data_IF_981425006163
#
_entry.id   IF_981425006163
#
_cell.length_a   1.000
_cell.length_b   1.000
_cell.length_c   1.000
_cell.angle_alpha   90.00
_cell.angle_beta   90.00
_cell.angle_gamma   90.00
#
_symmetry.space_group_name_H-M   'P 1'
#
loop_
_entity.id
_entity.type
_entity.pdbx_description
1 polymer ?
#
# COMPACT_ATOMS: atom_id res chain seq x y z
N UNK A 1 -25.08 -17.76 4.03
CA UNK A 1 -24.11 -17.72 3.19
C UNK A 1 -22.71 -18.39 3.61
N UNK A 2 -21.90 -18.76 2.79
CA UNK A 2 -20.80 -19.24 3.20
C UNK A 2 -19.74 -18.50 3.22
N UNK A 3 -19.49 -18.53 4.69
CA UNK A 3 -18.20 -17.27 5.66
C UNK A 3 -16.80 -17.22 5.29
N UNK A 4 -16.34 -18.73 4.20
CA UNK A 4 -14.90 -18.93 3.90
C UNK A 4 -15.34 -18.13 2.02
N UNK A 5 -16.36 -17.91 1.48
CA UNK A 5 -16.35 -16.91 0.44
C UNK A 5 -16.95 -15.44 1.29
N UNK A 6 -17.30 -15.23 2.23
CA UNK A 6 -17.57 -13.87 2.48
C UNK A 6 -15.80 -13.27 2.93
N UNK A 7 -15.16 -13.72 3.55
CA UNK A 7 -13.82 -13.82 4.19
C UNK A 7 -13.10 -13.67 3.00
N UNK A 8 -13.11 -14.11 1.51
CA UNK A 8 -12.17 -13.99 0.94
C UNK A 8 -12.11 -12.67 0.10
N UNK A 9 -13.77 -12.90 0.07
CA UNK A 9 -14.65 -11.20 -0.60
C UNK A 9 -14.00 -9.90 -0.03
N UNK A 10 -14.48 -9.89 1.66
CA UNK A 10 -13.53 -9.29 2.72
C UNK A 10 -11.89 -8.57 2.73
N UNK A 11 -11.32 -10.08 2.24
CA UNK A 11 -9.69 -9.80 2.40
C UNK A 11 -9.53 -8.93 0.92
N UNK A 12 -10.39 -9.46 -0.42
CA UNK A 12 -10.10 -8.56 -1.50
C UNK A 12 -10.25 -7.05 -1.00
N UNK A 13 -11.35 -6.82 -0.31
CA UNK A 13 -11.87 -5.76 -0.50
C UNK A 13 -10.74 -4.36 0.68
N UNK A 14 -10.24 -5.18 1.73
CA UNK A 14 -9.70 -4.49 2.39
C UNK A 14 -8.48 -4.03 1.95
N UNK A 15 -7.84 -5.20 1.27
CA UNK A 15 -6.56 -5.15 0.46
C UNK A 15 -6.68 -3.37 -0.51
N UNK A 16 -7.64 -3.83 -1.27
CA UNK A 16 -8.03 -2.86 -2.93
C UNK A 16 -8.05 -1.43 -1.70
N UNK A 17 -9.12 -1.50 -0.88
CA UNK A 17 -9.07 -0.01 0.14
C UNK A 17 -7.56 0.41 0.38
N UNK A 18 -6.71 -0.43 1.28
CA UNK A 18 -5.65 0.17 2.06
C UNK A 18 -4.63 0.48 0.89
N UNK A 19 -5.13 0.21 -0.49
CA UNK A 19 -4.15 0.68 -1.23
C UNK A 19 -4.35 1.75 -1.73
N UNK A 20 -5.63 1.89 -2.14
CA UNK A 20 -6.40 3.79 -2.68
C UNK A 20 -6.06 4.78 -1.22
N UNK A 21 -5.89 3.83 0.41
CA UNK A 21 -6.01 5.10 1.12
C UNK A 21 -3.92 4.85 1.25
N UNK A 22 -3.68 4.49 0.92
CA UNK A 22 -1.74 4.53 1.10
C UNK A 22 -1.77 5.41 0.09
N UNK A 23 -1.72 5.49 -1.29
CA UNK A 23 -1.95 6.56 -2.33
C UNK A 23 -2.57 7.80 -1.87
N UNK A 24 -3.50 7.52 -1.19
CA UNK A 24 -4.44 9.30 -0.95
C UNK A 24 -2.90 9.94 0.09
N UNK A 25 -3.10 9.05 1.42
CA UNK A 25 -2.14 9.00 2.29
C UNK A 25 -0.56 10.07 1.93
N UNK A 26 -0.33 9.37 1.00
CA UNK A 26 1.14 9.44 -0.09
C UNK A 26 1.15 11.55 -0.64
N UNK A 27 -0.09 11.48 -1.43
CA UNK A 27 -1.07 12.47 -2.27
C UNK A 27 -0.66 13.12 -0.87
N UNK A 28 -1.83 13.21 0.22
CA UNK A 28 -1.79 14.35 1.17
C UNK A 28 -0.49 14.81 2.11
N UNK A 29 0.32 14.01 2.19
CA UNK A 29 2.13 14.50 2.28
C UNK A 29 2.67 15.17 1.66
N UNK A 30 2.64 14.91 0.23
CA UNK A 30 3.17 15.61 -0.88
C UNK A 30 2.40 16.82 -0.44
N UNK A 31 1.04 17.10 -0.99
CA UNK A 31 0.73 18.76 -0.70
C UNK A 31 1.12 19.13 1.03
N UNK A 32 0.88 19.10 1.96
CA UNK A 32 1.44 19.34 3.35
C UNK A 32 2.47 19.70 3.01
N UNK A 33 3.49 19.21 2.79
CA UNK A 33 5.03 19.38 2.53
C UNK A 33 4.81 20.84 1.82
N UNK A 34 4.78 21.00 0.78
CA UNK A 34 4.37 22.10 0.11
C UNK A 34 3.71 23.05 0.58
N UNK A 35 2.75 23.25 1.13
CA UNK A 35 1.64 23.96 2.11
C UNK A 35 3.11 24.50 2.83
N UNK A 36 3.81 23.85 3.57
CA UNK A 36 4.80 24.22 4.70
C UNK A 36 5.65 25.44 4.09
N UNK A 37 6.34 24.96 3.18
CA UNK A 37 7.06 26.11 2.19
C UNK A 37 6.24 27.41 1.89
N UNK A 38 5.17 27.19 1.30
CA UNK A 38 4.58 28.24 1.12
C UNK A 38 4.11 29.32 1.79
N UNK A 39 3.74 28.55 3.46
CA UNK A 39 3.08 28.92 4.65
C UNK A 39 3.59 29.06 5.62
N UNK A 40 5.08 29.65 6.18
CA UNK A 40 5.81 29.21 6.72
C UNK A 40 5.33 29.22 8.65
N UNK A 41 4.20 30.56 8.63
CA UNK A 41 3.42 30.65 9.72
C UNK A 41 2.59 29.50 10.53
N UNK A 42 2.47 28.47 9.30
CA UNK A 42 1.39 27.40 9.96
C UNK A 42 2.00 26.25 9.93
N UNK A 43 3.34 26.43 9.34
CA UNK A 43 4.18 24.91 9.00
C UNK A 43 4.52 23.68 10.14
N UNK A 44 4.18 24.57 11.55
CA UNK A 44 4.39 23.39 12.50
C UNK A 44 3.41 22.46 12.22
N UNK A 45 1.92 22.98 12.73
CA UNK A 45 0.69 22.40 12.52
C UNK A 45 0.70 21.67 11.14
N UNK A 46 1.02 21.90 9.89
CA UNK A 46 0.82 21.34 8.94
C UNK A 46 1.98 19.72 9.25
N UNK A 47 2.89 20.36 9.84
CA UNK A 47 4.14 18.92 9.94
C UNK A 47 3.13 17.46 10.87
N UNK A 48 2.88 18.43 11.59
CA UNK A 48 1.78 17.42 12.77
C UNK A 48 0.62 16.61 12.52
N UNK A 49 -0.04 17.31 11.14
CA UNK A 49 -0.67 16.66 10.12
C UNK A 49 0.17 15.92 9.03
N UNK A 50 1.29 15.61 8.41
CA UNK A 50 1.79 15.16 7.57
C UNK A 50 2.53 13.76 8.37
N UNK A 51 2.91 13.93 9.80
CA UNK A 51 3.31 13.26 10.72
C UNK A 51 2.69 11.75 10.64
N UNK A 52 0.91 12.59 10.63
CA UNK A 52 -0.04 11.34 10.80
C UNK A 52 -0.34 10.96 9.99
N UNK A 53 -0.41 11.50 8.64
CA UNK A 53 -0.28 10.69 7.08
C UNK A 53 1.37 9.62 6.81
N UNK A 54 2.39 9.79 7.44
CA UNK A 54 3.21 8.92 7.08
C UNK A 54 2.99 7.38 8.24
N UNK A 55 3.07 8.10 9.37
CA UNK A 55 2.41 6.68 10.09
C UNK A 55 0.94 6.02 9.54
N UNK A 56 0.00 6.77 8.80
CA UNK A 56 -1.25 5.79 8.21
C UNK A 56 -0.58 5.08 7.13
N UNK A 57 0.55 5.95 6.26
CA UNK A 57 0.88 5.20 4.82
C UNK A 57 1.58 4.07 5.22
N UNK A 58 2.65 3.83 6.78
CA UNK A 58 3.07 2.35 6.99
C UNK A 58 1.84 1.67 7.39
N UNK A 59 1.39 1.93 8.56
CA UNK A 59 -0.07 0.99 8.81
C UNK A 59 -1.06 0.56 7.29
N UNK A 60 -0.81 1.19 6.07
CA UNK A 60 -1.59 0.78 5.17
C UNK A 60 -0.55 -0.32 4.48
N UNK A 61 0.78 -0.12 4.11
CA UNK A 61 1.66 -1.09 4.26
C UNK A 61 1.43 -2.56 4.44
N UNK A 62 1.26 -2.30 5.41
CA UNK A 62 1.43 -3.40 6.31
C UNK A 62 0.28 -4.51 6.61
N UNK A 63 -0.73 -3.29 6.50
CA UNK A 63 -1.95 -4.25 5.84
C UNK A 63 -2.37 -4.70 4.37
N UNK A 64 -2.03 -3.86 3.31
CA UNK A 64 -1.57 -5.08 2.35
C UNK A 64 -0.87 -5.94 2.11
N UNK A 65 0.22 -5.76 2.65
CA UNK A 65 0.91 -6.79 2.93
C UNK A 65 0.33 -8.07 3.54
N UNK A 66 -0.49 -7.87 5.20
CA UNK A 66 -0.91 -9.11 5.38
C UNK A 66 -2.40 -9.99 4.53
N UNK A 67 -2.82 -8.84 3.97
CA UNK A 67 -4.34 -9.61 2.98
C UNK A 67 -3.92 -9.64 2.15
N UNK A 68 -2.59 -9.24 1.34
CA UNK A 68 -1.84 -9.87 -0.16
C UNK A 68 -1.36 -11.08 0.33
N UNK A 69 -0.66 -11.05 1.65
CA UNK A 69 -0.28 -12.99 1.64
C UNK A 69 -2.14 -13.65 2.32
N UNK A 70 -3.10 -13.12 2.94
CA UNK A 70 -4.13 -13.83 2.67
C UNK A 70 -4.33 -14.18 1.17
N UNK A 71 -4.32 -13.45 0.20
CA UNK A 71 -4.42 -13.50 -1.32
C UNK A 71 -3.89 -15.36 -1.87
N UNK A 72 -2.24 -15.59 -1.46
CA UNK A 72 -1.81 -16.43 -2.00
C UNK A 72 -1.99 -17.94 -1.77
N UNK A 73 -3.24 -17.95 -0.81
CA UNK A 73 -3.53 -19.46 -0.13
C UNK A 73 -4.99 -19.64 -0.76
N UNK A 74 -5.93 -18.77 -1.05
CA UNK A 74 -6.89 -18.97 -1.98
C UNK A 74 -6.83 -19.12 -3.11
N UNK A 75 -5.77 -18.88 -3.51
CA UNK A 75 -5.83 -19.28 -5.19
C UNK A 75 -4.89 -20.69 -5.46
N UNK A 76 -5.41 -22.15 -5.23
CA UNK A 76 -4.83 -23.37 -5.42
C UNK A 76 -5.64 -23.98 -6.22
N UNK A 77 -5.97 -23.51 -7.20
CA UNK A 77 -6.63 -24.82 -8.09
C UNK A 77 -5.55 -24.11 -9.73
N UNK A 78 -5.08 -25.21 -10.06
CA UNK A 78 -4.21 -25.55 -11.57
C UNK A 78 -5.18 -24.87 -12.98
N UNK A 79 -5.76 -23.89 -12.95
CA UNK A 79 -6.97 -24.03 -13.95
C UNK A 79 -6.65 -23.50 -15.56
N UNK A 80 -4.90 -22.97 -15.53
CA UNK A 80 -4.89 -22.75 -16.93
C UNK A 80 -3.86 -23.53 -17.63
N UNK A 81 -3.35 -24.46 -16.67
CA UNK A 81 -2.41 -25.61 -17.30
C UNK A 81 -0.92 -25.21 -16.98
N UNK A 82 0.07 -26.42 -17.06
CA UNK A 82 0.96 -25.84 -16.49
C UNK A 82 1.89 -25.42 -16.88
N UNK A 83 2.35 -24.73 -18.04
CA UNK A 83 3.42 -23.74 -18.99
C UNK A 83 2.46 -22.56 -18.54
N UNK A 84 1.32 -21.92 -18.32
CA UNK A 84 0.60 -20.88 -17.76
C UNK A 84 0.44 -20.90 -16.52
N UNK A 85 0.84 -21.93 -15.86
CA UNK A 85 1.62 -21.68 -14.15
C UNK A 85 2.33 -21.22 -14.13
N UNK A 86 3.98 -21.77 -14.56
CA UNK A 86 4.82 -21.00 -14.44
C UNK A 86 5.32 -19.75 -14.65
N UNK A 87 4.50 -18.93 -15.86
CA UNK A 87 4.32 -17.96 -16.86
C UNK A 87 3.70 -17.05 -15.61
N UNK A 88 2.48 -17.01 -14.97
CA UNK A 88 1.75 -16.60 -13.83
C UNK A 88 2.73 -16.43 -12.30
N UNK A 89 3.86 -17.64 -12.22
CA UNK A 89 4.15 -17.59 -11.04
C UNK A 89 5.55 -16.34 -10.96
N UNK A 90 6.10 -16.38 -12.44
CA UNK A 90 7.12 -15.47 -12.56
C UNK A 90 5.88 -14.13 -12.66
N UNK A 91 5.42 -14.15 -13.23
CA UNK A 91 4.57 -12.69 -13.42
C UNK A 91 4.37 -12.44 -11.89
N UNK A 92 4.19 -12.91 -10.89
CA UNK A 92 3.74 -12.69 -9.08
C UNK A 92 4.80 -12.36 -8.94
N UNK A 93 5.97 -13.09 -9.08
CA UNK A 93 7.44 -12.44 -8.69
C UNK A 93 8.05 -11.36 -8.90
N UNK A 94 7.60 -10.80 -10.19
CA UNK A 94 7.74 -9.32 -11.13
C UNK A 94 6.86 -8.17 -10.12
N UNK A 95 5.69 -8.99 -9.77
CA UNK A 95 4.71 -7.76 -9.57
C UNK A 95 5.06 -8.02 -7.88
N UNK A 96 5.37 -8.66 -7.11
CA UNK A 96 6.44 -8.06 -5.81
C UNK A 96 7.40 -6.84 -5.96
N UNK A 97 8.53 -7.59 -6.55
CA UNK A 97 9.53 -7.14 -6.79
C UNK A 97 9.19 -5.54 -6.99
N UNK A 98 8.53 -4.81 -8.22
CA UNK A 98 8.04 -3.69 -8.38
C UNK A 98 6.84 -3.14 -7.23
N UNK A 99 6.55 -3.95 -6.49
CA UNK A 99 5.75 -2.91 -5.94
C UNK A 99 6.60 -2.69 -3.98
N UNK A 100 7.32 -3.62 -3.96
CA UNK A 100 8.39 -3.16 -2.82
C UNK A 100 9.39 -2.15 -3.41
N UNK A 101 9.57 -2.22 -4.47
CA UNK A 101 10.26 -0.80 -4.89
C UNK A 101 9.89 0.32 -4.61
N UNK A 102 8.57 0.20 -5.09
CA UNK A 102 7.46 1.23 -4.77
C UNK A 102 7.07 1.65 -3.45
N UNK A 103 6.99 1.00 -2.64
CA UNK A 103 6.56 1.03 -1.49
C UNK A 103 7.66 1.55 -0.46
N UNK A 104 9.16 1.08 -0.89
CA UNK A 104 10.55 0.99 -0.63
C UNK A 104 10.54 2.85 -0.82
N UNK A 105 10.63 3.04 -2.07
CA UNK A 105 11.00 4.27 -2.53
C UNK A 105 10.03 5.56 -2.32
N UNK A 106 8.81 5.06 -2.01
CA UNK A 106 7.84 6.12 -1.75
C UNK A 106 7.74 5.99 -0.35
N UNK A 107 8.31 5.35 0.76
CA UNK A 107 8.27 5.08 1.97
C UNK A 107 9.16 5.90 2.48
N UNK A 108 10.48 5.86 2.21
CA UNK A 108 11.87 6.53 2.00
C UNK A 108 11.37 8.38 1.37
N UNK A 109 10.85 8.54 0.34
CA UNK A 109 10.39 9.84 0.10
C UNK A 109 9.84 10.53 0.99
N UNK A 110 8.64 9.70 1.72
CA UNK A 110 7.53 10.19 2.84
C UNK A 110 8.29 10.35 3.94
N UNK A 111 9.02 9.71 4.63
CA UNK A 111 10.19 9.99 5.65
C UNK A 111 10.68 11.48 5.59
N UNK A 112 11.89 11.23 4.15
CA UNK A 112 12.50 12.18 4.47
C UNK A 112 11.80 13.74 4.05
N UNK A 113 10.63 13.94 3.77
CA UNK A 113 9.92 15.08 3.94
C UNK A 113 9.35 15.12 4.84
N UNK A 114 8.81 14.55 5.57
CA UNK A 114 8.12 14.53 7.11
C UNK A 114 8.40 14.91 8.36
N UNK A 115 10.39 14.60 7.98
CA UNK A 115 10.96 14.49 9.63
C UNK A 115 12.54 15.66 9.05
N UNK A 116 11.94 16.43 7.99
CA UNK A 116 13.26 17.61 8.03
C UNK A 116 13.48 18.66 9.24
#
# INVERSE_FOLDING_TARGET
>A
MDLKKTAIVLNGFIHDFATGYWLSAMIAIYFLHDFQDAYPSVAALLNVIERFFFWNTIGAVVVILATGAGRTYTYVDNVFGESTEKTRRRMLIIKHAILFAIFGSAGWWAYTVTFH
#
